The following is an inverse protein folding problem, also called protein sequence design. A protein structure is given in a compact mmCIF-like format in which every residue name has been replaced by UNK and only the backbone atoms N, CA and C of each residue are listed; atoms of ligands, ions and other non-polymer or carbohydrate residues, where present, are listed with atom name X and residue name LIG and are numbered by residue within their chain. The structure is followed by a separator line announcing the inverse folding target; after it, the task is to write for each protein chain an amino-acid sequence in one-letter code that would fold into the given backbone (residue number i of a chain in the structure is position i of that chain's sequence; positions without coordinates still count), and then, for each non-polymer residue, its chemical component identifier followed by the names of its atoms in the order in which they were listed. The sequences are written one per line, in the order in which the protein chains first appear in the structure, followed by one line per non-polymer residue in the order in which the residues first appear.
data_IF_105549409272
#
_entry.id   IF_105549409272
#
_cell.length_a   1.000
_cell.length_b   1.000
_cell.length_c   1.000
_cell.angle_alpha   90.00
_cell.angle_beta   90.00
_cell.angle_gamma   90.00
#
_symmetry.space_group_name_H-M   'P 1'
#
loop_
_entity.id
_entity.type
_entity.pdbx_description
1 polymer ?
#
# COMPACT_ATOMS: atom_id res chain seq x y z
N UNK A 1 4.84 22.94 14.98
CA UNK A 1 3.66 21.74 14.82
C UNK A 1 4.33 20.47 14.33
N UNK A 2 4.55 19.49 15.03
CA UNK A 2 4.90 18.31 14.34
C UNK A 2 4.13 17.41 13.74
N UNK A 3 3.92 17.62 12.33
CA UNK A 3 3.37 16.87 11.35
C UNK A 3 4.04 15.51 11.88
N UNK A 4 3.34 14.60 11.97
CA UNK A 4 3.24 13.17 11.75
C UNK A 4 3.22 12.57 10.61
N UNK A 5 4.08 11.66 9.93
CA UNK A 5 3.43 11.08 8.29
C UNK A 5 2.98 9.70 9.05
N UNK A 6 2.89 9.39 10.62
CA UNK A 6 2.64 8.36 10.96
C UNK A 6 1.24 8.05 11.60
N UNK A 7 0.08 6.91 11.38
CA UNK A 7 -1.07 6.54 12.07
C UNK A 7 -0.69 5.47 12.61
N UNK A 8 -1.35 5.54 13.67
CA UNK A 8 -1.16 4.35 14.91
C UNK A 8 -2.13 3.24 14.52
N UNK A 9 -1.84 1.99 14.77
CA UNK A 9 -2.50 0.73 14.38
C UNK A 9 -4.45 0.91 14.67
N UNK A 10 -4.38 1.17 16.50
CA UNK A 10 -5.58 1.38 16.81
C UNK A 10 -6.40 2.76 16.58
N UNK A 11 -5.91 3.38 15.75
CA UNK A 11 -6.28 4.43 15.16
C UNK A 11 -7.30 4.21 13.55
N UNK A 12 -6.23 3.36 12.92
CA UNK A 12 -6.28 2.78 11.73
C UNK A 12 -7.24 1.75 11.67
N UNK A 13 -7.66 1.12 13.01
CA UNK A 13 -8.71 -0.27 13.36
C UNK A 13 -10.27 0.55 13.68
N UNK A 14 -10.12 2.08 13.87
CA UNK A 14 -10.97 2.37 14.58
C UNK A 14 -11.91 3.41 12.97
N UNK A 15 -11.05 3.51 12.07
CA UNK A 15 -11.72 3.88 11.40
C UNK A 15 -11.35 3.15 9.44
N UNK A 16 -11.42 1.83 10.23
CA UNK A 16 -11.21 0.83 9.07
C UNK A 16 -12.00 0.93 7.87
N UNK A 17 -13.60 1.04 8.51
CA UNK A 17 -14.77 1.71 7.78
C UNK A 17 -14.84 2.66 6.94
N UNK A 18 -14.06 3.59 7.53
CA UNK A 18 -14.34 5.08 6.65
C UNK A 18 -13.83 5.00 5.05
N UNK A 19 -14.95 5.55 4.65
CA UNK A 19 -15.04 5.54 3.34
C UNK A 19 -14.15 6.54 3.10
N UNK A 20 -13.33 7.66 3.59
CA UNK A 20 -12.21 8.69 3.36
C UNK A 20 -10.93 8.17 3.11
N UNK A 21 -10.93 6.68 3.78
CA UNK A 21 -9.51 5.91 3.96
C UNK A 21 -9.68 4.93 2.78
N UNK A 22 -8.21 4.80 2.29
CA UNK A 22 -8.07 3.82 1.64
C UNK A 22 -6.89 3.39 2.12
N UNK A 23 -6.56 1.78 1.97
CA UNK A 23 -5.39 1.19 2.81
C UNK A 23 -4.65 0.37 1.67
N UNK A 24 -3.35 0.99 2.33
CA UNK A 24 -2.32 0.60 0.66
C UNK A 24 -1.47 -0.74 1.36
N UNK A 25 -1.11 -1.99 0.95
CA UNK A 25 -0.24 -2.92 1.07
C UNK A 25 0.76 -2.83 -0.08
N UNK A 26 2.03 -2.38 0.62
CA UNK A 26 3.41 -1.95 -0.27
C UNK A 26 4.28 -2.58 0.17
N UNK A 27 4.19 -4.20 0.61
CA UNK A 27 5.06 -5.10 1.15
C UNK A 27 5.98 -5.53 -0.11
N UNK A 28 6.85 -5.87 -0.18
CA UNK A 28 7.66 -6.22 -1.11
C UNK A 28 9.27 -6.87 -0.97
N UNK A 29 9.36 -7.64 -1.37
CA UNK A 29 10.64 -9.04 -1.18
C UNK A 29 11.79 -7.72 -0.83
N UNK A 30 12.84 -7.94 0.00
CA UNK A 30 14.05 -7.25 -0.04
C UNK A 30 15.03 -8.10 -1.60
N UNK A 31 16.05 -7.19 -1.77
CA UNK A 31 17.11 -7.80 -2.69
C UNK A 31 17.39 -9.18 -2.65
N UNK A 32 17.01 -9.70 -3.27
CA UNK A 32 18.12 -11.40 -3.25
C UNK A 32 17.34 -12.48 -2.11
N UNK A 33 15.79 -12.23 -2.44
CA UNK A 33 14.60 -12.75 -1.77
C UNK A 33 13.78 -12.68 -3.13
N UNK A 34 14.23 -13.05 -4.56
CA UNK A 34 13.14 -12.83 -5.35
C UNK A 34 12.59 -14.45 -5.41
N UNK A 35 12.48 -14.80 -5.02
CA UNK A 35 11.23 -16.37 -4.72
C UNK A 35 10.42 -16.29 -3.91
N UNK A 36 10.09 -15.12 -3.42
CA UNK A 36 9.17 -14.77 -2.46
C UNK A 36 7.93 -14.81 -3.19
N UNK A 37 7.23 -14.76 -2.85
CA UNK A 37 5.26 -14.79 -3.51
C UNK A 37 4.67 -13.94 -2.82
N UNK A 38 5.25 -12.18 -2.89
CA UNK A 38 4.57 -11.49 -1.74
C UNK A 38 2.82 -11.35 -2.49
N UNK A 39 3.13 -11.12 -3.58
CA UNK A 39 1.23 -11.36 -3.99
C UNK A 39 0.47 -12.71 -3.02
N UNK A 40 1.07 -13.81 -2.91
CA UNK A 40 0.27 -14.58 -2.19
C UNK A 40 0.30 -14.65 -0.52
N UNK A 41 1.49 -13.63 -0.35
CA UNK A 41 1.58 -13.67 1.00
C UNK A 41 0.50 -12.09 1.06
N UNK A 42 0.06 -11.26 0.13
CA UNK A 42 -1.22 -10.48 0.81
C UNK A 42 -2.23 -11.44 0.51
N UNK A 43 -2.59 -12.59 -0.53
CA UNK A 43 -3.71 -13.15 -0.16
C UNK A 43 -3.81 -14.14 0.86
N UNK A 44 -2.86 -14.61 1.50
CA UNK A 44 -2.96 -15.29 2.73
C UNK A 44 -3.43 -14.62 3.81
N UNK A 45 -3.02 -13.01 3.67
CA UNK A 45 -3.47 -12.05 5.14
C UNK A 45 -2.80 -10.85 4.79
N UNK A 46 -3.97 -10.09 5.01
CA UNK A 46 -3.32 -8.45 4.65
C UNK A 46 -4.73 -7.74 5.44
N UNK A 47 -4.32 -6.18 5.89
CA UNK A 47 -5.15 -5.46 7.23
C UNK A 47 -6.73 -5.41 5.53
N UNK A 48 -7.39 -5.87 6.24
CA UNK A 48 -8.66 -5.52 5.51
C UNK A 48 -9.34 -4.55 4.81
N UNK A 49 -9.70 -4.45 3.53
CA UNK A 49 -9.82 -3.40 2.30
C UNK A 49 -8.44 -3.10 1.67
N UNK A 50 -7.27 -3.65 2.52
CA UNK A 50 -5.91 -3.07 1.75
C UNK A 50 -5.66 -3.44 -0.14
N UNK A 51 -5.37 -2.33 -0.73
CA UNK A 51 -5.13 -2.64 -2.08
C UNK A 51 -4.22 -2.93 -2.46
N UNK A 52 -3.41 -4.16 -2.75
CA UNK A 52 -2.18 -4.78 -3.42
C UNK A 52 -1.28 -3.11 -4.22
N UNK A 53 -0.61 -3.19 -3.48
CA UNK A 53 0.54 -2.24 -4.08
C UNK A 53 1.90 -2.81 -4.87
N UNK A 54 1.76 -2.89 -5.59
CA UNK A 54 2.88 -3.81 -6.40
C UNK A 54 4.31 -3.26 -6.96
N UNK A 55 5.15 -2.94 -6.23
CA UNK A 55 6.04 -1.47 -6.44
C UNK A 55 7.05 -2.02 -7.61
N UNK A 56 7.30 -3.38 -7.49
CA UNK A 56 7.85 -3.73 -9.04
C UNK A 56 7.32 -4.30 -9.96
N UNK A 57 5.72 -4.17 -9.62
CA UNK A 57 5.14 -3.91 -11.35
C UNK A 57 4.63 -2.58 -11.84
N UNK A 58 4.91 -1.51 -11.13
CA UNK A 58 4.79 -0.29 -10.83
C UNK A 58 5.99 0.39 -11.09
N UNK A 59 7.04 -0.24 -11.61
CA UNK A 59 8.44 0.35 -11.39
C UNK A 59 8.24 0.76 -13.31
N UNK A 60 9.36 1.56 -13.61
CA UNK A 60 9.63 1.18 -15.26
C UNK A 60 10.87 0.82 -15.72
N UNK A 61 10.45 -0.47 -16.22
CA UNK A 61 10.56 -1.64 -16.73
C UNK A 61 11.76 -1.42 -17.99
N UNK A 62 11.43 -0.18 -18.49
CA UNK A 62 12.37 0.41 -19.84
C UNK A 62 13.36 0.69 -19.49
N UNK A 63 13.44 0.99 -18.13
CA UNK A 63 15.12 1.39 -17.43
C UNK A 63 15.93 0.12 -17.41
N UNK A 64 17.76 0.24 -17.80
CA UNK A 64 18.25 -1.21 -17.19
C UNK A 64 18.52 -0.77 -15.44
N UNK A 65 18.18 0.35 -15.11
CA UNK A 65 18.37 0.23 -13.22
C UNK A 65 16.94 -0.83 -12.72
N UNK A 66 16.94 -1.25 -11.66
CA UNK A 66 15.79 -1.37 -10.33
C UNK A 66 14.83 -0.21 -10.11
N UNK A 67 13.67 -0.70 -9.73
CA UNK A 67 12.78 0.16 -8.99
C UNK A 67 12.78 1.59 -9.35
N UNK A 68 12.86 1.53 -10.79
CA UNK A 68 13.01 3.37 -11.29
C UNK A 68 11.71 3.55 -11.44
N UNK A 69 10.95 5.08 -11.12
CA UNK A 69 9.85 6.05 -11.19
C UNK A 69 9.01 5.69 -12.69
N UNK A 70 7.93 4.96 -12.62
CA UNK A 70 7.53 4.83 -13.99
C UNK A 70 6.87 6.50 -14.51
N UNK A 71 6.49 6.23 -15.56
CA UNK A 71 5.93 7.37 -16.20
C UNK A 71 4.93 7.57 -15.97
N UNK A 72 4.74 9.19 -15.44
CA UNK A 72 3.38 9.41 -14.77
C UNK A 72 1.84 9.06 -15.39
N UNK A 73 1.30 8.76 -16.77
CA UNK A 73 0.39 8.45 -17.10
C UNK A 73 0.47 7.17 -16.84
N UNK A 74 1.32 5.92 -17.06
CA UNK A 74 1.26 4.36 -16.55
C UNK A 74 1.33 4.37 -15.07
N UNK A 75 1.65 5.43 -14.67
CA UNK A 75 1.38 4.98 -12.99
C UNK A 75 -0.06 5.41 -12.32
N UNK A 76 -0.71 6.48 -13.43
CA UNK A 76 -2.25 6.90 -13.16
C UNK A 76 -3.22 5.80 -13.57
N UNK A 77 -2.46 5.31 -14.70
CA UNK A 77 -3.37 3.86 -15.43
C UNK A 77 -3.53 3.03 -14.21
N UNK A 78 -2.00 2.84 -13.59
CA UNK A 78 -2.33 1.50 -12.86
C UNK A 78 -2.81 1.98 -11.55
N UNK A 79 -2.71 3.04 -10.79
CA UNK A 79 -3.60 3.15 -10.00
C UNK A 79 -5.36 3.59 -10.42
N UNK A 80 -5.76 3.72 -11.29
CA UNK A 80 -6.90 3.12 -11.70
C UNK A 80 -7.43 2.25 -11.81
N UNK A 81 -6.90 0.95 -11.95
CA UNK A 81 -7.17 -0.03 -12.35
C UNK A 81 -6.95 -0.69 -10.67
N UNK A 82 -6.42 -0.23 -10.17
CA UNK A 82 -6.26 -0.36 -8.79
C UNK A 82 -7.04 -0.18 -7.51
N UNK A 83 -8.38 0.79 -8.44
CA UNK A 83 -8.82 1.61 -7.66
C UNK A 83 -8.84 2.70 -6.29
N UNK A 84 -7.44 3.19 -6.50
CA UNK A 84 -6.77 4.11 -5.50
C UNK A 84 -7.35 5.35 -5.61
N UNK A 85 -8.14 6.22 -5.35
CA UNK A 85 -8.36 7.14 -5.32
C UNK A 85 -7.82 8.83 -4.37
N UNK A 86 -7.40 9.64 -5.34
CA UNK A 86 -6.18 10.58 -5.04
C UNK A 86 -6.96 11.70 -3.98
N UNK A 87 -8.01 11.48 -4.09
CA UNK A 87 -8.88 12.30 -2.74
C UNK A 87 -9.05 11.90 -1.87
N UNK A 88 -8.53 10.48 -1.82
CA UNK A 88 -9.51 9.74 -0.12
C UNK A 88 -7.81 10.25 0.64
N UNK A 89 -7.53 9.83 1.61
CA UNK A 89 -6.39 9.80 2.99
C UNK A 89 -5.77 8.17 2.74
N UNK A 90 -4.57 8.31 1.98
CA UNK A 90 -3.69 6.91 1.68
C UNK A 90 -3.18 6.76 3.07
N UNK A 91 -3.70 5.34 3.28
CA UNK A 91 -2.87 4.68 4.86
C UNK A 91 -1.82 3.96 3.54
N UNK A 92 -0.31 3.38 4.09
CA UNK A 92 0.33 2.81 3.57
C UNK A 92 1.03 1.88 4.93
N UNK A 93 1.29 0.59 4.70
CA UNK A 93 1.96 -0.30 5.34
C UNK A 93 3.20 -1.12 4.61
N UNK A 94 3.84 -2.13 5.00
CA UNK A 94 4.93 -2.94 4.64
C UNK A 94 4.83 -3.95 5.68
N UNK A 95 5.73 -4.62 6.30
CA UNK A 95 5.93 -5.54 6.34
C UNK A 95 5.83 -5.60 8.23
N UNK A 96 6.28 -4.15 8.40
CA UNK A 96 6.53 -3.64 9.56
C UNK A 96 8.22 -3.27 10.04
N UNK A 97 9.09 -3.40 8.96
CA UNK A 97 10.85 -2.71 8.67
C UNK A 97 10.07 -2.02 8.24
N UNK A 98 9.25 -0.80 7.94
CA UNK A 98 9.67 0.44 7.17
C UNK A 98 10.68 0.01 5.68
N UNK A 99 10.59 -0.72 5.02
CA UNK A 99 11.85 -1.28 4.10
C UNK A 99 10.92 -0.83 2.98
N UNK A 100 9.62 -0.70 2.75
CA UNK A 100 8.87 -0.28 1.20
C UNK A 100 7.80 0.40 1.45
N UNK A 101 7.22 0.15 2.51
CA UNK A 101 6.10 1.57 2.61
C UNK A 101 6.31 2.90 2.82
N UNK A 102 7.53 3.51 2.99
CA UNK A 102 8.32 4.68 2.36
C UNK A 102 7.84 5.21 1.07
N UNK A 103 8.38 3.75 0.21
CA UNK A 103 8.76 4.46 -0.88
C UNK A 103 7.46 4.54 -1.66
N UNK A 104 6.09 3.81 -1.52
CA UNK A 104 4.92 3.94 -1.56
C UNK A 104 4.39 5.20 -1.53
N UNK A 105 4.46 5.56 -0.31
CA UNK A 105 4.20 7.17 -0.14
C UNK A 105 4.99 8.09 -0.23
N UNK A 106 6.06 7.79 -1.09
CA UNK A 106 6.57 8.97 -1.60
C UNK A 106 6.33 8.57 -3.47
N UNK A 107 5.94 7.72 -3.95
CA UNK A 107 5.92 7.52 -5.21
C UNK A 107 4.12 8.32 -5.03
N UNK A 108 3.29 7.88 -4.06
CA UNK A 108 1.94 8.64 -4.07
C UNK A 108 1.54 9.81 -3.89
N UNK A 109 3.08 10.26 -3.12
CA UNK A 109 2.85 12.10 -2.95
C UNK A 109 3.86 12.41 -4.14
N UNK A 110 4.77 12.25 -4.97
CA UNK A 110 5.06 12.75 -6.38
C UNK A 110 4.41 13.07 -7.20
N UNK A 111 3.42 12.05 -7.06
CA UNK A 111 2.55 11.81 -8.47
C UNK A 111 0.84 12.83 -8.12
N UNK A 112 1.16 13.16 -6.99
CA UNK A 112 -0.28 14.21 -6.70
C UNK A 112 -0.90 13.99 -5.36
N UNK A 113 -0.82 12.84 -4.95
CA UNK A 113 -1.78 12.37 -3.52
C UNK A 113 -1.38 13.15 -2.40
N UNK A 114 -2.36 14.33 -1.99
CA UNK A 114 -1.93 15.29 -1.02
C UNK A 114 -1.45 14.52 0.45
N UNK A 115 -2.46 13.91 0.76
CA UNK A 115 -2.94 13.17 2.08
C UNK A 115 -2.90 11.60 2.22
N UNK A 116 -1.00 11.41 2.59
CA UNK A 116 -0.96 10.04 2.56
C UNK A 116 0.00 9.70 4.07
N UNK A 117 -0.75 9.03 4.88
CA UNK A 117 0.39 8.76 5.82
C UNK A 117 1.07 6.90 5.55
N UNK A 118 1.82 6.50 6.48
CA UNK A 118 2.34 5.16 6.69
C UNK A 118 1.76 4.75 8.03
N UNK A 119 1.31 3.79 8.24
CA UNK A 119 0.92 2.77 9.31
C UNK A 119 1.69 2.47 9.76
N UNK A 120 2.16 2.40 11.56
CA UNK A 120 2.99 2.73 12.32
C UNK A 120 3.07 0.95 12.47
N UNK A 121 4.38 0.05 12.62
CA UNK A 121 5.01 -0.73 12.84
C UNK A 121 4.16 -1.63 11.87
N UNK A 122 3.62 -1.49 10.77
CA UNK A 122 3.46 -2.24 9.79
C UNK A 122 2.12 -3.15 10.12
N UNK A 123 2.48 -4.65 9.21
CA UNK A 123 1.69 -4.93 9.70
C UNK A 123 1.95 -6.35 10.62
N UNK A 124 2.99 -6.45 11.23
CA UNK A 124 3.71 -6.53 12.16
C UNK A 124 3.34 -6.13 13.24
N UNK A 125 3.15 -5.08 13.55
CA UNK A 125 2.15 -4.01 14.50
C UNK A 125 0.76 -4.46 14.86
N UNK A 126 0.36 -4.25 13.28
CA UNK A 126 -1.30 -5.15 13.31
C UNK A 126 -1.66 -6.21 14.17
N UNK A 127 -0.73 -7.16 13.49
CA UNK A 127 -0.80 -8.63 14.05
C UNK A 127 -0.04 -8.98 15.68
N UNK A 128 0.22 -7.99 16.17
CA UNK A 128 0.92 -7.64 17.82
C UNK A 128 0.02 -7.34 18.42
N UNK A 129 -1.43 -6.00 17.77
CA UNK A 129 -1.84 -5.48 18.33
C UNK A 129 -3.68 -6.36 18.30
N UNK A 130 -3.22 -7.70 17.58
CA UNK A 130 -4.36 -9.22 17.82
C UNK A 130 -5.62 -8.40 17.00
N UNK A 131 -5.15 -7.52 15.47
CA UNK A 131 -6.24 -6.71 14.75
C UNK A 131 -6.77 -8.19 13.89
N UNK A 132 -7.95 -7.50 12.95
CA UNK A 132 -8.40 -9.22 12.42
C UNK A 132 -7.31 -8.65 11.21
N UNK A 133 -7.16 -9.40 10.02
CA UNK A 133 -7.15 -9.78 8.69
C UNK A 133 -7.73 -10.20 7.61
N UNK A 134 -7.85 -9.93 6.70
CA UNK A 134 -8.39 -10.33 5.20
C UNK A 134 -7.63 -11.26 4.53
N UNK A 135 -8.14 -12.55 3.87
CA UNK A 135 -7.74 -13.37 3.07
C UNK A 135 -8.16 -12.58 1.60
N UNK A 136 -7.49 -13.47 0.65
CA UNK A 136 -8.36 -13.38 -0.85
C UNK A 136 -7.63 -12.29 -1.22
N UNK A 137 -8.33 -11.48 -2.55
CA UNK A 137 -8.38 -10.25 -3.12
C UNK A 137 -9.30 -9.41 -3.24
N UNK A 138 -9.30 -7.92 -2.58
CA UNK A 138 -9.98 -7.10 -2.56
C UNK A 138 -10.88 -6.98 -3.74
N UNK A 139 -12.29 -7.06 -3.72
CA UNK A 139 -13.31 -6.69 -4.98
C UNK A 139 -13.62 -5.25 -4.07
N UNK A 140 -13.30 -4.66 -5.35
CA UNK A 140 -13.85 -2.84 -5.12
C UNK A 140 -15.30 -2.93 -5.97
N UNK A 141 -15.89 -2.27 -5.10
CA UNK A 141 -17.61 -2.17 -5.27
C UNK A 141 -17.85 -1.48 -6.69
N UNK A 142 -18.39 -1.87 -7.54
CA UNK A 142 -18.20 -1.35 -8.99
C UNK A 142 -17.92 -2.08 -10.29
N UNK A 143 -17.26 -3.51 -10.00
CA UNK A 143 -16.71 -4.17 -11.09
C UNK A 143 -17.77 -5.07 -12.10
N UNK A 144 -19.23 -5.01 -11.48
CA UNK A 144 -19.98 -5.82 -12.33
C UNK A 144 -20.43 -5.10 -13.33
N UNK A 145 -20.37 -5.35 -14.37
CA UNK A 145 -21.04 -5.38 -15.83
C UNK A 145 -22.56 -5.04 -15.88
#
# INVERSE_FOLDING_TARGET
MSTSWFVAADWLAEHIDDPQIQIIDARMAPPGQEDRDVAGEYRSGHIPGALFFDIEALSDHTSPLPHMMPRPEAFAVAMRELGVHQDRHLVVYDEGNLFSAPRAWWMLRTFGVENVSILAGGLAGWQRDELPLQEGEVELPGRGI
#
